data_IF_650656371978
#
_entry.id   IF_650656371978
#
_cell.length_a   1.000
_cell.length_b   1.000
_cell.length_c   1.000
_cell.angle_alpha   90.00
_cell.angle_beta   90.00
_cell.angle_gamma   90.00
#
_symmetry.space_group_name_H-M   'P 1'
#
loop_
_entity.id
_entity.type
_entity.pdbx_description
1 polymer ?
#
# COMPACT_ATOMS: atom_id res chain seq x y z
N UNK A 1 -1.32 -15.09 -31.94
CA UNK A 1 -0.71 -14.31 -31.04
C UNK A 1 -0.85 -14.39 -29.90
N UNK A 2 -0.42 -14.91 -28.62
CA UNK A 2 -0.43 -15.17 -27.11
C UNK A 2 -0.64 -13.75 -26.23
N UNK A 3 -1.61 -13.66 -26.10
CA UNK A 3 -2.16 -12.51 -24.58
C UNK A 3 -0.98 -12.35 -23.77
N UNK A 4 -0.41 -11.83 -23.04
CA UNK A 4 0.63 -12.00 -21.94
C UNK A 4 -0.12 -12.52 -20.88
N UNK A 5 0.55 -13.65 -19.99
CA UNK A 5 -0.53 -13.44 -18.55
C UNK A 5 -0.66 -11.76 -18.03
N UNK A 6 -2.17 -11.43 -17.55
CA UNK A 6 -2.15 -10.44 -17.12
C UNK A 6 -0.90 -10.43 -15.66
N UNK A 7 -0.39 -9.34 -15.33
CA UNK A 7 0.63 -9.86 -13.78
C UNK A 7 -0.17 -8.75 -12.73
N UNK A 8 -0.60 -9.68 -12.09
CA UNK A 8 -1.20 -8.88 -10.62
C UNK A 8 -0.47 -8.09 -9.99
N UNK A 9 -0.98 -6.68 -9.34
CA UNK A 9 0.07 -5.41 -8.62
C UNK A 9 0.67 -6.42 -7.30
N UNK A 10 1.28 -5.97 -6.82
CA UNK A 10 2.21 -6.64 -5.79
C UNK A 10 2.56 -5.78 -4.44
N UNK A 11 1.68 -6.00 -3.63
CA UNK A 11 1.78 -5.18 -2.27
C UNK A 11 2.19 -5.22 -1.32
N UNK A 12 2.76 -5.11 -0.72
CA UNK A 12 3.03 -4.62 0.94
C UNK A 12 2.46 -3.77 1.75
N UNK A 13 2.42 -4.31 3.26
CA UNK A 13 1.39 -3.63 4.28
C UNK A 13 2.37 -3.31 5.61
N UNK A 14 1.59 -2.18 5.76
CA UNK A 14 2.52 -1.33 6.83
C UNK A 14 1.47 -1.57 8.22
N UNK A 15 1.05 -2.03 9.37
CA UNK A 15 0.57 -2.17 10.09
C UNK A 15 -0.40 -3.69 10.41
N UNK A 16 -0.72 -4.14 10.69
CA UNK A 16 -0.92 -5.43 11.31
C UNK A 16 -2.44 -5.96 11.74
N UNK A 17 -3.44 -4.21 11.96
CA UNK A 17 -4.51 -4.21 13.03
C UNK A 17 -5.74 -4.67 12.08
N UNK A 18 -6.66 -4.43 12.65
CA UNK A 18 -7.98 -5.14 11.97
C UNK A 18 -8.14 -4.02 10.40
N UNK A 19 -7.67 -3.15 10.49
CA UNK A 19 -8.32 -2.22 9.43
C UNK A 19 -6.92 -2.52 8.54
N UNK A 20 -5.72 -3.45 8.22
CA UNK A 20 -4.87 -3.98 7.55
C UNK A 20 -5.44 -5.08 6.72
N UNK A 21 -6.21 -6.04 7.85
CA UNK A 21 -6.95 -7.12 7.43
C UNK A 21 -8.19 -6.32 6.35
N UNK A 22 -9.04 -5.73 7.04
CA UNK A 22 -9.87 -5.08 5.85
C UNK A 22 -9.18 -4.62 4.54
N UNK A 23 -8.95 -3.82 4.39
CA UNK A 23 -7.88 -3.66 3.16
C UNK A 23 -7.19 -4.66 2.55
N UNK A 24 -6.62 -5.77 2.77
CA UNK A 24 -5.82 -6.48 2.25
C UNK A 24 -7.22 -7.74 1.68
N UNK A 25 -8.29 -7.97 2.18
CA UNK A 25 -9.58 -8.63 2.02
C UNK A 25 -9.76 -8.01 0.56
N UNK A 26 -10.22 -6.90 0.70
CA UNK A 26 -10.88 -5.87 -0.45
C UNK A 26 -9.57 -6.50 -1.64
N UNK A 27 -8.90 -5.87 -1.95
CA UNK A 27 -7.76 -6.11 -2.26
C UNK A 27 -7.66 -7.19 -3.26
N UNK A 28 -7.82 -8.36 -2.36
CA UNK A 28 -7.61 -9.65 -2.69
C UNK A 28 -8.68 -9.82 -3.58
N UNK A 29 -9.91 -9.74 -3.10
CA UNK A 29 -11.50 -10.15 -3.98
C UNK A 29 -11.33 -9.38 -5.30
N UNK A 30 -10.63 -7.85 -4.98
CA UNK A 30 -10.61 -7.59 -6.51
C UNK A 30 -9.79 -8.16 -7.84
N UNK A 31 -9.14 -9.09 -6.83
CA UNK A 31 -8.42 -10.09 -8.57
C UNK A 31 -7.14 -9.34 -8.94
N UNK A 32 -7.23 -8.14 -8.50
CA UNK A 32 -6.10 -7.17 -9.30
C UNK A 32 -4.59 -7.06 -8.51
N UNK A 33 -4.76 -7.32 -7.04
CA UNK A 33 -4.10 -7.49 -6.27
C UNK A 33 -3.51 -8.67 -5.49
N UNK A 34 -2.16 -8.70 -4.95
CA UNK A 34 -1.45 -9.58 -4.09
C UNK A 34 -0.67 -9.10 -3.33
N UNK A 35 -1.12 -9.75 -1.90
CA UNK A 35 -0.20 -9.26 -1.07
C UNK A 35 1.07 -10.41 -0.63
N UNK A 36 2.74 -9.33 -0.99
CA UNK A 36 3.48 -9.71 -1.30
C UNK A 36 4.41 -9.86 -0.45
N UNK A 37 4.20 -8.86 0.85
CA UNK A 37 5.30 -8.66 1.75
C UNK A 37 4.38 -7.90 3.28
N UNK A 38 4.91 -8.25 4.83
CA UNK A 38 4.43 -7.58 5.15
C UNK A 38 5.49 -6.53 6.13
N UNK A 39 5.03 -5.53 7.04
CA UNK A 39 5.74 -5.11 7.68
C UNK A 39 5.62 -4.85 9.05
N UNK A 40 6.26 -5.18 10.13
CA UNK A 40 5.80 -5.01 11.62
C UNK A 40 7.12 -4.93 12.16
N UNK A 41 6.81 -3.95 13.71
CA UNK A 41 7.75 -3.92 14.20
C UNK A 41 8.48 -5.06 14.68
N UNK A 42 8.09 -6.28 14.95
CA UNK A 42 8.41 -7.89 15.50
C UNK A 42 7.86 -8.18 14.48
N UNK A 43 9.16 -9.27 14.48
CA UNK A 43 9.10 -10.39 13.51
C UNK A 43 7.38 -11.31 13.68
N UNK A 44 7.71 -11.51 15.11
CA UNK A 44 6.51 -12.43 15.10
C UNK A 44 4.62 -11.81 14.90
N UNK A 45 4.65 -10.48 15.25
CA UNK A 45 3.63 -10.02 14.23
C UNK A 45 3.12 -9.69 13.24
N UNK A 46 4.69 -9.96 12.13
CA UNK A 46 4.09 -10.08 11.29
C UNK A 46 4.05 -11.02 10.83
N UNK A 47 4.80 -11.99 11.24
CA UNK A 47 3.94 -13.57 10.36
C UNK A 47 2.94 -13.82 11.45
N UNK A 48 2.31 -13.68 12.29
CA UNK A 48 1.17 -13.87 12.73
C UNK A 48 -0.23 -13.47 11.52
N UNK A 49 0.35 -11.59 11.32
CA UNK A 49 -0.45 -11.25 10.14
C UNK A 49 -0.65 -11.67 8.93
N UNK A 50 0.69 -12.12 8.25
CA UNK A 50 0.82 -12.64 7.28
C UNK A 50 0.53 -14.25 6.64
N UNK A 51 -0.07 -14.97 7.62
CA UNK A 51 0.40 -16.60 8.02
C UNK A 51 -1.28 -16.77 7.13
N UNK A 52 -2.53 -16.05 7.57
CA UNK A 52 -3.55 -16.22 6.70
C UNK A 52 -3.73 -16.08 5.46
N UNK A 53 -2.38 -15.15 4.97
CA UNK A 53 -2.63 -14.80 3.55
C UNK A 53 -1.77 -15.94 2.33
N UNK A 54 -0.74 -16.90 3.31
CA UNK A 54 -0.13 -17.37 2.41
C UNK A 54 1.37 -16.78 2.56
N UNK A 55 1.74 -15.73 3.15
CA UNK A 55 2.30 -14.62 2.74
C UNK A 55 4.10 -14.73 4.08
N UNK A 56 5.01 -15.21 3.23
CA UNK A 56 6.09 -15.80 4.85
C UNK A 56 6.96 -14.64 4.52
N UNK A 57 7.42 -13.09 3.61
CA UNK A 57 8.34 -12.30 3.93
C UNK A 57 8.06 -11.35 4.26
N UNK A 58 8.22 -11.15 5.36
CA UNK A 58 8.10 -10.05 6.82
C UNK A 58 9.34 -9.32 6.81
N UNK A 59 9.12 -8.23 7.15
CA UNK A 59 9.86 -6.86 7.22
C UNK A 59 10.16 -6.19 8.26
N UNK A 60 10.95 -6.43 9.15
CA UNK A 60 10.92 -5.19 10.48
C UNK A 60 12.16 -3.67 10.23
N UNK A 61 12.33 -3.83 8.94
CA UNK A 61 12.99 -2.43 8.74
C UNK A 61 11.81 -2.09 7.10
N UNK A 62 11.87 -0.36 7.20
CA UNK A 62 11.19 0.24 6.24
C UNK A 62 12.15 0.15 5.03
N UNK A 63 13.88 0.48 5.49
CA UNK A 63 14.62 1.01 4.40
C UNK A 63 14.41 -0.29 3.53
N UNK A 64 14.92 -1.58 3.81
CA UNK A 64 14.65 -3.01 3.76
C UNK A 64 13.39 -3.42 2.66
N UNK A 65 12.50 -2.90 3.49
CA UNK A 65 10.98 -3.35 2.01
C UNK A 65 10.69 -2.59 1.28
N UNK A 66 11.11 -1.25 1.39
CA UNK A 66 11.37 -0.03 0.27
C UNK A 66 12.29 -0.22 -0.56
N UNK A 67 13.62 -1.00 -0.51
CA UNK A 67 14.37 -1.71 -1.51
C UNK A 67 13.96 -2.86 -2.07
N UNK A 68 12.51 -3.53 -1.84
CA UNK A 68 12.67 -4.96 -2.01
C UNK A 68 12.05 -4.88 -3.35
N UNK A 69 12.54 -5.75 -4.47
CA UNK A 69 11.99 -5.45 -5.51
C UNK A 69 10.62 -6.64 -5.49
N UNK A 70 10.19 -7.13 -4.35
CA UNK A 70 8.75 -8.05 -3.91
C UNK A 70 7.27 -7.16 -4.36
N UNK A 71 7.75 -5.28 -4.17
CA UNK A 71 6.43 -5.10 -4.55
C UNK A 71 6.56 -4.11 -5.18
N UNK A 72 5.34 -3.41 -5.35
CA UNK A 72 5.18 -2.47 -6.29
C UNK A 72 4.89 -1.26 -5.76
N UNK A 73 3.63 -1.55 -4.61
CA UNK A 73 2.80 -0.60 -4.06
C UNK A 73 3.00 -0.70 -2.62
N UNK A 74 2.66 0.32 -1.70
CA UNK A 74 2.65 0.31 0.22
C UNK A 74 1.52 0.46 0.19
N UNK A 75 0.76 -0.39 1.43
CA UNK A 75 -0.41 0.48 2.28
C UNK A 75 -0.25 0.43 2.69
N UNK A 76 0.19 2.09 3.58
CA UNK A 76 0.10 2.22 4.97
C UNK A 76 -0.91 2.49 6.23
N UNK A 77 -0.81 1.61 7.17
CA UNK A 77 -1.85 1.68 8.16
C UNK A 77 -1.39 1.82 9.60
N UNK A 78 -0.39 2.60 9.41
CA UNK A 78 0.30 2.83 10.94
C UNK A 78 -0.12 3.90 11.17
N UNK A 79 0.45 4.47 12.44
CA UNK A 79 0.29 5.35 13.52
C UNK A 79 -0.07 6.43 12.70
N UNK A 80 -0.58 7.78 13.04
CA UNK A 80 -0.72 8.80 11.50
C UNK A 80 0.36 9.75 11.96
N UNK A 81 1.36 9.78 12.60
CA UNK A 81 2.35 10.44 12.72
C UNK A 81 3.60 10.02 12.26
N UNK A 82 2.98 8.88 11.53
CA UNK A 82 4.29 8.07 11.10
C UNK A 82 3.98 7.91 9.36
N UNK A 83 2.68 8.45 8.84
CA UNK A 83 2.55 8.50 7.52
C UNK A 83 3.33 8.88 6.78
N UNK A 84 3.49 10.63 7.01
CA UNK A 84 4.32 11.11 5.72
C UNK A 84 5.66 10.70 5.90
N UNK A 85 6.54 10.26 7.22
CA UNK A 85 7.88 9.71 7.21
C UNK A 85 7.77 8.39 6.29
N UNK A 86 6.85 7.38 6.48
CA UNK A 86 6.96 6.37 5.65
C UNK A 86 6.48 6.57 4.21
N UNK A 87 5.81 7.14 4.20
CA UNK A 87 5.03 7.50 2.73
C UNK A 87 6.30 8.24 1.38
N UNK A 88 7.31 9.14 2.32
CA UNK A 88 8.30 9.71 1.91
C UNK A 88 9.62 8.24 1.33
N UNK A 89 9.64 7.40 2.54
CA UNK A 89 10.61 6.49 2.20
C UNK A 89 10.34 5.85 1.32
N UNK A 90 9.04 5.31 0.94
CA UNK A 90 8.20 4.51 -0.14
C UNK A 90 8.52 4.96 -1.71
N UNK A 91 7.88 6.31 -1.60
CA UNK A 91 8.02 6.91 -2.97
C UNK A 91 9.51 7.06 -3.29
N UNK A 92 10.42 7.56 -2.54
CA UNK A 92 12.18 7.55 -2.71
C UNK A 92 12.72 6.47 -3.44
N UNK A 93 12.21 5.15 -3.07
CA UNK A 93 12.26 4.28 -3.51
C UNK A 93 11.53 3.25 -4.69
N UNK A 94 10.59 4.15 -5.17
CA UNK A 94 9.93 3.81 -6.72
C UNK A 94 8.81 2.91 -6.54
N UNK A 95 8.41 3.56 -5.23
CA UNK A 95 6.67 2.76 -4.77
C UNK A 95 5.67 3.29 -4.75
N UNK A 96 4.61 2.74 -5.60
CA UNK A 96 3.01 3.43 -5.02
C UNK A 96 3.04 3.35 -3.61
N UNK A 97 2.49 4.35 -3.15
CA UNK A 97 1.93 4.32 -1.70
C UNK A 97 0.26 4.50 -2.19
N UNK A 98 -0.86 4.11 -0.85
CA UNK A 98 -1.82 3.92 -0.36
C UNK A 98 -1.91 3.96 1.17
N UNK A 99 -2.14 5.31 1.52
CA UNK A 99 -2.01 5.49 2.53
C UNK A 99 -3.50 5.95 3.53
N UNK A 100 -3.83 5.37 4.78
CA UNK A 100 -5.36 5.38 5.53
C UNK A 100 -4.94 6.68 5.62
N UNK A 101 -6.06 8.18 5.83
CA UNK A 101 -6.40 8.79 6.49
C UNK A 101 -6.09 9.05 8.23
N UNK A 102 -5.98 10.50 8.20
CA UNK A 102 -5.57 11.45 7.54
C UNK A 102 -3.73 11.09 7.17
N UNK A 103 -3.89 11.95 5.43
CA UNK A 103 -2.06 11.82 4.83
C UNK A 103 -1.10 12.36 5.73
N UNK A 104 -1.77 13.55 6.52
CA UNK A 104 -0.62 14.01 7.09
C UNK A 104 -1.83 15.23 7.63
N UNK A 105 -1.70 15.75 9.10
CA UNK A 105 -1.70 17.10 9.97
C UNK A 105 -1.77 17.98 9.09
N UNK A 106 -0.95 18.26 8.21
CA UNK A 106 -0.01 19.29 7.42
C UNK A 106 -0.25 19.36 6.20
N UNK A 107 -0.90 20.50 5.37
CA UNK A 107 -1.02 19.96 4.02
C UNK A 107 -0.11 20.61 2.99
N UNK A 108 0.87 21.13 3.78
CA UNK A 108 2.30 21.45 3.26
C UNK A 108 3.33 19.98 2.82
N UNK A 109 3.68 18.92 4.02
CA UNK A 109 3.75 18.03 4.05
C UNK A 109 3.41 16.64 2.55
N UNK A 110 1.62 16.48 3.20
CA UNK A 110 1.18 16.40 1.26
C UNK A 110 1.55 16.73 0.16
N UNK A 111 1.90 17.98 0.06
CA UNK A 111 1.94 18.34 -0.95
C UNK A 111 2.81 18.18 -1.58
N UNK A 112 4.40 18.14 -0.80
CA UNK A 112 5.35 17.90 -1.21
C UNK A 112 4.95 16.64 -1.26
N UNK A 113 4.95 15.60 -1.26
CA UNK A 113 5.25 13.99 -1.42
C UNK A 113 4.30 13.79 -2.52
N UNK A 114 2.83 14.64 -3.09
CA UNK A 114 2.20 14.21 -4.12
C UNK A 114 3.39 14.89 -5.08
N UNK A 115 3.80 16.01 -4.97
CA UNK A 115 4.98 16.25 -6.13
C UNK A 115 5.90 15.45 -6.03
N UNK A 116 6.90 14.71 -5.07
CA UNK A 116 7.74 13.93 -5.42
C UNK A 116 6.91 12.75 -5.87
N UNK A 117 6.02 11.93 -6.23
CA UNK A 117 5.18 11.17 -6.53
C UNK A 117 5.10 11.55 -8.16
N UNK A 118 4.70 12.80 -8.19
CA UNK A 118 3.93 12.76 -10.11
C UNK A 118 5.89 13.03 -10.58
N UNK A 119 6.45 13.58 -9.83
CA UNK A 119 8.18 13.78 -10.73
C UNK A 119 8.83 12.45 -11.19
N UNK A 120 8.30 11.20 -9.97
CA UNK A 120 8.66 10.07 -10.10
C UNK A 120 7.63 8.94 -10.94
N UNK A 121 7.01 9.41 -11.55
CA UNK A 121 5.82 8.87 -12.43
C UNK A 121 5.24 7.53 -11.21
N UNK A 122 4.56 8.23 -9.82
CA UNK A 122 4.06 7.35 -9.07
C UNK A 122 2.61 7.85 -8.39
N UNK A 123 1.90 6.65 -7.71
CA UNK A 123 0.66 7.33 -7.37
C UNK A 123 0.92 7.33 -5.90
N UNK A 124 0.22 8.12 -5.46
CA UNK A 124 0.59 8.61 -3.73
C UNK A 124 -1.36 8.83 -3.65
N UNK A 125 -2.09 8.03 -2.60
CA UNK A 125 -3.10 8.29 -2.44
C UNK A 125 -3.95 8.25 -1.40
N UNK A 126 -4.59 8.54 -0.59
CA UNK A 126 -5.29 8.13 0.35
C UNK A 126 -6.47 7.07 0.25
N UNK A 127 -6.24 6.29 0.85
CA UNK A 127 -6.86 5.06 0.94
C UNK A 127 -8.46 4.97 0.86
N UNK A 128 -8.76 6.15 1.82
CA UNK A 128 -10.83 6.10 1.28
C UNK A 128 -10.98 6.51 0.02
N UNK A 129 -10.08 7.52 -0.40
CA UNK A 129 -10.51 7.70 -2.34
C UNK A 129 -10.11 6.69 -3.08
N UNK A 130 -9.42 5.64 -2.58
CA UNK A 130 -9.38 4.62 -3.63
C UNK A 130 -10.64 3.44 -3.41
N UNK A 131 -11.00 3.91 -2.05
CA UNK A 131 -12.21 3.06 -2.01
C UNK A 131 -13.63 3.55 -2.60
N UNK A 132 -13.49 4.81 -2.44
CA UNK A 132 -14.61 5.78 -3.05
C UNK A 132 -14.90 5.35 -4.48
N UNK A 133 -13.38 5.29 -5.31
CA UNK A 133 -13.67 5.67 -6.75
C UNK A 133 -13.93 3.91 -6.94
N UNK A 134 -13.45 2.93 -6.15
CA UNK A 134 -14.17 2.04 -6.30
C UNK A 134 -15.46 1.78 -6.73
N UNK A 135 -16.56 2.26 -5.52
CA UNK A 135 -17.02 2.22 -5.36
C UNK A 135 -17.97 3.38 -6.80
N UNK A 136 -17.45 4.11 -6.28
CA UNK A 136 -17.62 4.71 -7.51
C UNK A 136 -18.48 3.54 -9.16
N UNK A 137 -16.97 3.63 -9.34
CA UNK A 137 -16.83 2.80 -10.81
C UNK A 137 -18.11 1.62 -10.72
N UNK A 138 -18.31 1.09 -9.55
CA UNK A 138 -19.28 0.13 -9.11
C UNK A 138 -20.51 0.66 -9.52
N UNK A 139 -21.12 1.43 -8.95
CA UNK A 139 -22.23 2.38 -9.30
C UNK A 139 -22.72 2.93 -10.43
N UNK A 140 -21.55 3.53 -10.99
CA UNK A 140 -21.99 3.99 -12.33
C UNK A 140 -20.99 3.57 -13.78
N UNK A 141 -21.51 2.30 -13.73
CA UNK A 141 -20.74 1.87 -15.27
C UNK A 141 -20.88 2.41 -16.11
N UNK A 142 -21.86 2.76 -16.39
CA UNK A 142 -22.48 3.32 -17.98
C UNK A 142 -21.93 4.85 -18.46
N UNK A 143 -21.45 5.06 -17.10
CA UNK A 143 -20.48 6.71 -17.15
C UNK A 143 -18.83 6.37 -17.88
#
# INVERSE_FOLDING_TARGET
MEKEPKTMLRFGTIGTGWISNSYVDGALDSGLWQLTAVYSRTKEKGLAFAAPYGVKTVFTDLEEMAATDKIDAVYIASPNKLHIEQARVFLEHGKHVICEKPLSAHAKDVAELQALAKERGLIYLEAIMFMHLSLIHISEPTR
#
